data_IF_098167244890
#
_entry.id   IF_098167244890
#
_cell.length_a   1.000
_cell.length_b   1.000
_cell.length_c   1.000
_cell.angle_alpha   90.00
_cell.angle_beta   90.00
_cell.angle_gamma   90.00
#
_symmetry.space_group_name_H-M   'P 1'
#
loop_
_entity.id
_entity.type
_entity.pdbx_description
1 polymer ?
#
# COMPACT_ATOMS: atom_id res chain seq x y z
N UNK A 1 0.75 7.76 1.97
CA UNK A 1 2.03 7.51 2.36
C UNK A 1 3.41 7.59 1.27
N UNK A 2 2.70 6.32 0.39
CA UNK A 2 4.00 6.74 -0.95
C UNK A 2 3.79 7.53 -1.76
N UNK A 3 2.44 7.69 -2.13
CA UNK A 3 2.14 8.76 -3.24
C UNK A 3 2.93 10.10 -2.71
N UNK A 4 2.56 10.35 -1.37
CA UNK A 4 2.87 11.63 -0.79
C UNK A 4 4.44 11.67 -0.85
N UNK A 5 5.05 11.24 -0.73
CA UNK A 5 6.49 10.64 -0.89
C UNK A 5 7.43 10.94 -2.31
N UNK A 6 6.33 10.48 -3.04
CA UNK A 6 7.17 10.61 -4.46
C UNK A 6 6.52 11.52 -5.08
N UNK A 7 4.84 11.75 -5.33
CA UNK A 7 4.55 12.99 -5.98
C UNK A 7 3.58 13.34 -5.19
N UNK A 8 3.99 14.28 -3.99
CA UNK A 8 3.16 15.35 -3.65
C UNK A 8 2.46 16.19 -4.13
N UNK A 9 3.10 16.56 -5.12
CA UNK A 9 1.99 17.67 -6.31
C UNK A 9 0.30 16.65 -7.39
N UNK A 10 0.63 15.46 -6.79
CA UNK A 10 -0.41 14.73 -7.08
C UNK A 10 -1.73 14.54 -5.99
N UNK A 11 -0.99 14.74 -4.55
CA UNK A 11 -1.94 14.73 -3.23
C UNK A 11 -2.47 15.82 -3.46
N UNK A 12 -4.11 16.24 -3.35
CA UNK A 12 -4.56 16.90 -2.96
C UNK A 12 -4.76 17.17 -1.31
N UNK A 13 -4.06 17.68 -1.03
CA UNK A 13 -3.69 18.15 0.76
C UNK A 13 -4.27 18.38 1.55
N UNK A 14 -5.34 19.22 1.08
CA UNK A 14 -6.42 20.10 1.80
C UNK A 14 -7.60 19.17 1.96
N UNK A 15 -7.85 17.95 0.85
CA UNK A 15 -8.79 17.12 1.00
C UNK A 15 -8.43 15.80 1.76
N UNK A 16 -6.88 15.40 1.53
CA UNK A 16 -6.69 14.37 2.50
C UNK A 16 -6.35 14.49 4.30
N UNK A 17 -6.28 16.26 4.19
CA UNK A 17 -6.09 16.32 5.92
C UNK A 17 -7.47 16.22 6.27
N UNK A 18 -9.00 16.64 5.01
CA UNK A 18 -10.08 16.99 5.97
C UNK A 18 -10.88 15.57 5.61
N UNK A 19 -10.24 14.27 5.28
CA UNK A 19 -11.07 12.97 5.36
C UNK A 19 -10.51 12.06 6.52
N UNK A 20 -12.29 12.02 7.01
CA UNK A 20 -12.15 11.02 8.59
C UNK A 20 -11.43 9.72 8.40
N UNK A 21 -10.76 9.28 9.52
CA UNK A 21 -10.30 8.34 9.72
C UNK A 21 -11.37 6.68 9.38
N UNK A 22 -10.98 5.72 8.19
CA UNK A 22 -11.95 4.52 8.05
C UNK A 22 -11.42 3.25 8.60
N UNK A 23 -11.36 2.59 9.83
CA UNK A 23 -11.01 1.52 10.02
C UNK A 23 -11.63 0.41 9.36
N UNK A 24 -12.48 0.58 8.65
CA UNK A 24 -12.96 -0.71 8.22
C UNK A 24 -12.34 -1.59 7.45
N UNK A 25 -12.17 -2.57 6.97
CA UNK A 25 -11.70 -3.59 6.28
C UNK A 25 -12.41 -3.99 4.91
N UNK A 26 -11.97 -3.47 3.71
CA UNK A 26 -12.11 -3.74 2.22
C UNK A 26 -12.28 -5.26 2.42
N UNK A 27 -11.41 -6.00 2.55
CA UNK A 27 -11.05 -7.40 2.19
C UNK A 27 -12.15 -8.07 3.66
N UNK A 28 -12.81 -8.06 4.84
CA UNK A 28 -13.50 -8.53 5.13
C UNK A 28 -15.21 -7.84 4.39
N UNK A 29 -15.21 -6.87 4.05
CA UNK A 29 -15.97 -6.89 3.38
C UNK A 29 -16.48 -7.52 2.32
N UNK A 30 -15.34 -7.67 0.93
CA UNK A 30 -15.18 -8.35 0.01
C UNK A 30 -16.10 -9.88 0.56
N UNK A 31 -15.17 -10.45 1.78
CA UNK A 31 -15.30 -11.52 1.77
C UNK A 31 -16.68 -11.76 2.26
N UNK A 32 -17.53 -10.70 2.69
CA UNK A 32 -18.88 -11.04 3.08
C UNK A 32 -19.94 -10.46 1.77
N UNK A 33 -19.52 -10.69 0.77
CA UNK A 33 -20.00 -10.41 -0.68
C UNK A 33 -20.76 -9.19 -0.37
N UNK A 34 -20.16 -7.82 -0.31
CA UNK A 34 -20.40 -6.37 -0.47
C UNK A 34 -19.52 -6.42 -2.16
N UNK A 35 -20.63 -6.03 -2.57
CA UNK A 35 -20.11 -5.42 -3.92
C UNK A 35 -19.75 -3.92 -4.39
N UNK A 36 -20.09 -3.09 -3.56
CA UNK A 36 -19.71 -2.07 -3.71
C UNK A 36 -19.02 -1.03 -2.35
N UNK A 37 -18.20 0.18 -2.79
CA UNK A 37 -17.66 0.77 -1.71
C UNK A 37 -18.42 1.34 -0.75
N UNK A 38 -19.72 1.48 -0.46
CA UNK A 38 -20.47 2.16 0.06
C UNK A 38 -21.21 0.84 1.07
N UNK A 39 -21.06 -0.30 0.24
CA UNK A 39 -21.75 -1.16 1.34
C UNK A 39 -20.49 -1.61 2.20
N UNK A 40 -19.47 -1.68 1.43
CA UNK A 40 -18.53 -1.93 2.35
C UNK A 40 -17.82 -0.51 3.49
N UNK A 41 -18.34 0.09 3.12
CA UNK A 41 -18.49 1.44 4.72
C UNK A 41 -17.12 2.37 3.93
N UNK A 42 -16.76 2.41 2.95
CA UNK A 42 -16.00 3.92 1.99
C UNK A 42 -16.66 3.95 1.04
N UNK A 43 -17.83 4.94 1.47
CA UNK A 43 -18.38 5.77 0.49
C UNK A 43 -17.85 6.92 -0.55
N UNK A 44 -16.12 6.93 0.10
CA UNK A 44 -15.83 7.87 -0.62
C UNK A 44 -14.44 7.12 -1.69
N UNK A 45 -14.61 5.87 -1.26
CA UNK A 45 -13.73 4.76 -1.81
C UNK A 45 -12.12 4.86 -1.59
N UNK A 46 -12.17 4.92 0.24
CA UNK A 46 -11.36 4.81 0.35
C UNK A 46 -11.20 4.09 2.06
N UNK A 47 -10.33 3.21 3.02
CA UNK A 47 -9.99 2.42 3.89
C UNK A 47 -8.89 2.98 4.40
N UNK A 48 -8.60 3.37 5.81
CA UNK A 48 -7.57 3.43 6.58
C UNK A 48 -7.50 5.18 6.95
N UNK A 49 -6.86 5.69 7.19
CA UNK A 49 -6.32 7.02 7.77
C UNK A 49 -5.40 7.69 7.25
N UNK A 50 -6.35 8.79 5.96
CA UNK A 50 -5.20 9.41 5.12
C UNK A 50 -4.52 10.59 5.59
N UNK A 51 -5.62 11.42 6.86
CA UNK A 51 -5.12 12.79 7.16
C UNK A 51 -3.97 12.23 8.31
N UNK A 52 -3.19 11.12 8.48
CA UNK A 52 -2.11 10.83 8.95
C UNK A 52 -1.43 10.27 8.35
N UNK A 53 -1.29 10.27 6.94
CA UNK A 53 -0.05 10.14 5.76
C UNK A 53 0.76 10.49 6.16
N UNK A 54 2.44 10.17 6.07
CA UNK A 54 3.44 10.92 5.65
C UNK A 54 4.16 10.81 4.94
N UNK A 55 4.99 11.83 4.63
CA UNK A 55 6.30 11.30 3.29
C UNK A 55 7.20 10.38 3.87
N UNK A 56 7.41 10.76 5.14
CA UNK A 56 9.01 9.41 5.98
C UNK A 56 7.69 8.07 5.79
N UNK A 57 7.00 7.85 6.17
CA UNK A 57 6.45 6.27 6.01
C UNK A 57 6.25 6.18 4.81
N UNK A 58 5.86 6.76 3.90
CA UNK A 58 6.18 6.29 2.07
C UNK A 58 7.39 6.22 1.82
N UNK A 59 8.61 6.63 2.06
CA UNK A 59 9.63 6.41 1.87
C UNK A 59 10.21 5.16 2.46
N UNK A 60 10.01 4.89 3.80
CA UNK A 60 10.02 3.76 4.67
C UNK A 60 9.48 2.60 4.09
N UNK A 61 8.24 2.42 3.28
CA UNK A 61 7.97 1.66 3.08
C UNK A 61 8.19 0.91 1.81
N UNK A 62 8.83 2.10 0.98
CA UNK A 62 9.43 1.44 -0.16
C UNK A 62 10.92 1.22 -0.22
N UNK A 63 11.28 1.26 0.79
CA UNK A 63 12.83 1.38 1.68
C UNK A 63 12.74 -0.49 1.99
N UNK A 64 11.82 -0.54 2.68
CA UNK A 64 11.54 -1.95 3.29
C UNK A 64 10.48 -3.00 2.22
N UNK A 65 10.12 -2.50 1.38
CA UNK A 65 9.62 -3.50 0.44
C UNK A 65 10.94 -3.62 -0.92
N UNK A 66 12.08 -2.72 -0.86
CA UNK A 66 12.71 -2.66 -1.90
C UNK A 66 13.95 -3.77 -1.24
N UNK A 67 13.99 -3.79 -0.07
CA UNK A 67 14.86 -4.74 0.59
C UNK A 67 14.69 -6.43 0.40
N UNK A 68 12.78 -6.39 0.77
CA UNK A 68 12.35 -7.67 0.34
C UNK A 68 12.52 -8.18 -1.08
N UNK A 69 12.22 -7.17 -2.01
CA UNK A 69 12.33 -7.91 -3.32
C UNK A 69 13.33 -8.23 -3.78
N UNK A 70 14.80 -7.29 -3.36
CA UNK A 70 16.09 -7.57 -3.64
C UNK A 70 16.84 -9.25 -3.00
N UNK A 71 16.29 -9.12 -1.76
CA UNK A 71 16.64 -10.63 -1.43
C UNK A 71 15.85 -11.80 -1.90
N UNK A 72 14.46 -11.83 -2.45
CA UNK A 72 13.85 -12.73 -3.15
C UNK A 72 14.67 -12.80 -4.15
N UNK A 73 15.00 -11.40 -5.37
CA UNK A 73 15.61 -12.01 -6.62
C UNK A 73 16.99 -12.59 -5.98
N UNK A 74 18.10 -12.39 -5.47
CA UNK A 74 19.43 -12.77 -4.80
C UNK A 74 18.98 -14.33 -4.87
N UNK A 75 17.80 -14.86 -3.72
CA UNK A 75 17.43 -16.04 -3.61
C UNK A 75 17.26 -16.48 -4.98
N UNK A 76 16.33 -16.42 -5.95
CA UNK A 76 16.21 -17.10 -6.83
C UNK A 76 17.03 -17.34 -7.76
N UNK A 77 17.91 -15.78 -7.99
CA UNK A 77 19.20 -15.96 -9.05
C UNK A 77 20.22 -17.07 -8.09
N UNK A 78 20.72 -17.34 -7.33
CA UNK A 78 21.44 -17.96 -6.72
C UNK A 78 20.95 -19.68 -6.62
N UNK A 79 19.64 -19.82 -6.67
CA UNK A 79 18.64 -21.06 -6.49
C UNK A 79 19.02 -21.70 -8.32
N UNK A 80 18.80 -20.97 -9.51
CA UNK A 80 19.17 -20.94 -11.01
C UNK A 80 20.96 -21.18 -11.34
N UNK A 81 21.30 -20.49 -10.59
CA UNK A 81 22.86 -20.77 -10.80
C UNK A 81 23.41 -22.32 -10.18
N UNK A 82 22.74 -22.73 -8.90
CA UNK A 82 22.67 -23.85 -8.52
C UNK A 82 22.62 -25.05 -9.91
N UNK A 83 21.58 -25.29 -9.70
CA UNK A 83 20.44 -25.92 -10.35
C UNK A 83 20.90 -26.18 -12.37
N UNK A 84 22.15 -24.76 -12.86
CA UNK A 84 22.71 -25.22 -13.60
C UNK A 84 24.06 -25.92 -13.98
N UNK A 85 24.17 -26.19 -12.32
CA UNK A 85 25.71 -26.67 -12.33
C UNK A 85 25.80 -28.46 -12.02
N UNK A 86 24.58 -28.36 -11.84
CA UNK A 86 24.26 -30.46 -11.84
C UNK A 86 23.61 -30.91 -13.13
#
# INVERSE_FOLDING_TARGET
SIVLAERPDLVRHAVMAALPANPRSLVEAVQRGHETFSEAGGAQAYFGFPADATAEEGRDIVATLGTILDEAVAEVLASARRGTLE
#
